data_IF_694078894664
#
_entry.id   IF_694078894664
#
_cell.length_a   1.000
_cell.length_b   1.000
_cell.length_c   1.000
_cell.angle_alpha   90.00
_cell.angle_beta   90.00
_cell.angle_gamma   90.00
#
_symmetry.space_group_name_H-M   'P 1'
#
loop_
_entity.id
_entity.type
_entity.pdbx_description
1 polymer ?
#
# COMPACT_ATOMS: atom_id res chain seq x y z
N UNK A 1 17.21 -20.06 -8.96
CA UNK A 1 17.85 -18.65 -8.17
C UNK A 1 17.06 -17.83 -8.46
N UNK A 2 16.53 -17.33 -10.10
CA UNK A 2 15.51 -16.18 -10.03
C UNK A 2 14.39 -16.54 -9.51
N UNK A 3 13.71 -18.19 -9.57
CA UNK A 3 12.55 -18.42 -9.22
C UNK A 3 12.05 -17.81 -7.42
N UNK A 4 13.18 -18.22 -6.87
CA UNK A 4 13.39 -17.83 -5.55
C UNK A 4 13.10 -16.41 -5.29
N UNK A 5 13.12 -15.20 -5.92
CA UNK A 5 13.37 -13.80 -6.40
C UNK A 5 11.92 -13.67 -6.60
N UNK A 6 11.76 -14.12 -8.12
CA UNK A 6 10.40 -13.82 -7.88
C UNK A 6 8.94 -13.95 -7.03
N UNK A 7 9.18 -15.23 -6.37
CA UNK A 7 8.31 -15.82 -5.42
C UNK A 7 8.26 -14.89 -4.21
N UNK A 8 9.27 -14.30 -3.48
CA UNK A 8 9.82 -13.64 -2.73
C UNK A 8 9.10 -12.34 -2.77
N UNK A 9 9.47 -11.36 -4.31
CA UNK A 9 8.65 -10.75 -4.62
C UNK A 9 6.97 -10.32 -4.64
N UNK A 10 6.49 -11.55 -5.49
CA UNK A 10 5.36 -11.67 -5.40
C UNK A 10 4.90 -11.34 -3.99
N UNK A 11 5.69 -12.27 -2.93
CA UNK A 11 4.79 -12.36 -1.46
C UNK A 11 4.94 -10.59 -0.98
N UNK A 12 6.08 -10.29 -1.39
CA UNK A 12 5.91 -8.94 -0.56
C UNK A 12 5.01 -7.94 -1.11
N UNK A 13 5.13 -7.69 -2.33
CA UNK A 13 4.01 -6.71 -3.33
C UNK A 13 2.51 -7.40 -2.32
N UNK A 14 2.29 -8.42 -2.66
CA UNK A 14 1.14 -8.97 -2.06
C UNK A 14 0.73 -8.58 -0.72
N UNK A 15 1.57 -8.26 0.00
CA UNK A 15 1.31 -8.23 1.98
C UNK A 15 1.80 -6.87 1.98
N UNK A 16 2.40 -5.82 0.41
CA UNK A 16 2.23 -4.64 0.78
C UNK A 16 0.51 -3.72 0.45
N UNK A 17 -0.08 -4.54 -0.51
CA UNK A 17 -1.33 -4.43 -0.97
C UNK A 17 -2.28 -4.41 0.09
N UNK A 18 -2.23 -5.65 0.89
CA UNK A 18 -3.29 -6.34 1.63
C UNK A 18 -2.64 -5.09 2.89
N UNK A 19 -1.73 -4.56 3.23
CA UNK A 19 -1.62 -3.53 4.45
C UNK A 19 -2.23 -1.97 3.90
N UNK A 20 -2.14 -1.71 2.82
CA UNK A 20 -2.97 -0.62 2.03
C UNK A 20 -4.66 -1.16 2.08
N UNK A 21 -4.95 -1.62 1.70
CA UNK A 21 -6.66 -2.55 1.51
C UNK A 21 -6.62 -2.33 3.33
N UNK A 22 -5.89 -2.98 4.59
CA UNK A 22 -6.51 -3.07 5.74
C UNK A 22 -6.43 -1.51 6.22
N UNK A 23 -5.72 -0.71 5.91
CA UNK A 23 -5.81 0.80 5.89
C UNK A 23 -7.03 1.20 5.51
N UNK A 24 -7.39 1.19 4.22
CA UNK A 24 -8.78 1.62 3.86
C UNK A 24 -9.84 1.25 4.47
N UNK A 25 -9.62 -0.09 4.90
CA UNK A 25 -10.95 -0.49 5.84
C UNK A 25 -10.71 0.02 7.08
N UNK A 26 -9.39 -0.32 7.68
CA UNK A 26 -9.55 0.83 9.00
C UNK A 26 -9.98 2.11 9.18
N UNK A 27 -10.26 3.19 8.29
CA UNK A 27 -10.44 3.99 7.66
C UNK A 27 -12.11 4.52 8.13
N UNK A 28 -12.76 3.47 7.66
CA UNK A 28 -14.42 3.65 8.26
C UNK A 28 -14.61 2.41 9.03
N UNK A 29 -14.01 1.69 9.95
CA UNK A 29 -14.02 1.35 10.84
C UNK A 29 -13.81 1.99 12.36
N UNK A 30 -12.29 2.50 12.36
CA UNK A 30 -12.14 3.07 13.25
C UNK A 30 -11.75 4.88 12.68
N UNK A 31 -11.87 5.57 11.97
CA UNK A 31 -11.59 6.59 11.45
C UNK A 31 -10.99 7.64 12.48
N UNK A 32 -10.59 7.85 13.36
CA UNK A 32 -10.01 8.26 14.72
C UNK A 32 -8.87 8.24 15.41
N UNK A 33 -8.74 6.35 14.07
CA UNK A 33 -7.20 5.41 14.99
C UNK A 33 -7.03 5.52 16.34
N UNK A 34 -8.76 5.09 17.36
CA UNK A 34 -8.35 4.51 18.30
C UNK A 34 -7.98 2.96 18.45
N UNK A 35 -7.87 2.28 17.76
CA UNK A 35 -7.58 1.26 18.09
C UNK A 35 -6.32 0.89 17.31
N UNK A 36 -5.76 0.09 18.60
CA UNK A 36 -3.84 -0.47 18.16
C UNK A 36 -3.76 -1.19 16.78
N UNK A 37 -4.85 -1.78 16.23
CA UNK A 37 -4.75 -2.44 14.70
C UNK A 37 -4.70 -1.41 13.70
N UNK A 38 -5.48 -0.21 14.00
CA UNK A 38 -5.88 1.02 13.19
C UNK A 38 -4.11 1.59 12.53
N UNK A 39 -3.88 1.94 14.47
CA UNK A 39 -2.46 2.76 14.13
C UNK A 39 -1.41 1.64 13.43
N UNK A 40 -1.21 0.84 13.82
CA UNK A 40 -0.89 -0.48 13.07
C UNK A 40 -0.53 0.06 11.66
N UNK A 41 -1.68 -0.69 11.47
CA UNK A 41 -1.76 0.00 9.58
C UNK A 41 -1.47 1.35 9.04
N UNK A 42 -1.49 2.23 9.90
CA UNK A 42 -1.90 3.68 10.10
C UNK A 42 -0.02 3.83 9.75
N UNK A 43 0.73 3.35 10.42
CA UNK A 43 2.89 3.81 10.26
C UNK A 43 2.63 2.96 9.12
N UNK A 44 2.58 1.62 9.48
CA UNK A 44 2.79 0.47 8.25
C UNK A 44 3.16 0.89 6.95
N UNK A 45 1.67 1.65 6.23
CA UNK A 45 1.69 2.23 5.14
C UNK A 45 2.12 3.76 5.09
N UNK A 46 2.53 4.41 6.06
CA UNK A 46 2.61 5.77 5.98
C UNK A 46 3.62 6.04 4.90
N UNK A 47 4.97 5.30 4.95
CA UNK A 47 6.23 5.83 4.20
C UNK A 47 5.50 5.76 2.82
N UNK A 48 4.35 4.96 2.34
CA UNK A 48 4.43 4.33 1.10
C UNK A 48 2.91 5.67 0.56
N UNK A 49 2.23 5.68 1.52
CA UNK A 49 0.78 6.59 1.53
C UNK A 49 1.24 8.28 1.76
N UNK A 50 2.09 8.75 2.66
CA UNK A 50 2.63 9.98 2.73
C UNK A 50 2.84 10.59 1.93
N UNK A 51 4.18 10.29 1.26
CA UNK A 51 4.76 10.98 -0.28
C UNK A 51 3.44 11.14 -1.35
N UNK A 52 2.41 10.03 -1.31
CA UNK A 52 1.17 10.17 -2.39
C UNK A 52 0.56 11.27 -1.96
N UNK A 53 0.46 11.61 -0.97
CA UNK A 53 -0.19 12.42 -0.31
C UNK A 53 -0.14 13.60 -0.58
N UNK A 54 1.39 14.07 -0.49
CA UNK A 54 1.73 15.09 -0.43
C UNK A 54 1.86 15.91 -2.07
N UNK A 55 1.75 14.68 -2.87
CA UNK A 55 1.65 15.24 -4.63
C UNK A 55 -0.08 15.26 -4.80
N UNK A 56 -0.99 13.97 -4.47
CA UNK A 56 -1.97 14.37 -5.03
C UNK A 56 -2.93 15.21 -4.10
N UNK A 57 -3.94 16.00 -4.58
CA UNK A 57 -4.65 16.83 -3.50
C UNK A 57 -5.36 16.37 -2.62
N UNK A 58 -5.65 16.13 -1.42
CA UNK A 58 -6.71 15.24 -0.97
C UNK A 58 -8.41 16.34 -1.40
N UNK A 59 -9.32 15.19 -1.70
CA UNK A 59 -10.52 15.23 -2.13
C UNK A 59 -11.70 16.06 -0.80
N UNK A 60 -11.06 16.71 -0.49
CA UNK A 60 -11.26 16.78 1.31
C UNK A 60 -11.17 15.96 2.16
N UNK A 61 -12.46 14.77 2.92
CA UNK A 61 -12.61 13.90 3.57
C UNK A 61 -11.56 12.27 2.93
N UNK A 62 -11.88 12.48 1.55
CA UNK A 62 -11.37 11.09 0.64
C UNK A 62 -9.96 11.39 0.38
N UNK A 63 -8.29 10.29 1.36
CA UNK A 63 -7.54 9.77 0.36
C UNK A 63 -7.70 8.99 -0.42
N UNK A 64 -7.55 10.09 -1.70
CA UNK A 64 -7.32 9.10 -2.58
C UNK A 64 -5.49 8.49 -2.74
N UNK A 65 -4.76 8.37 -1.51
CA UNK A 65 -3.36 8.14 -1.96
C UNK A 65 -3.17 6.34 -1.96
N UNK A 66 -4.28 5.65 -1.40
CA UNK A 66 -4.59 4.37 -1.08
C UNK A 66 -4.46 4.24 -2.89
N UNK A 67 -5.36 4.52 -3.52
CA UNK A 67 -5.82 4.03 -4.70
C UNK A 67 -4.95 3.93 -6.13
N UNK A 68 -3.67 5.06 -5.68
CA UNK A 68 -2.44 6.01 -6.32
C UNK A 68 -1.66 4.60 -6.04
N UNK A 69 -1.50 4.26 -4.66
CA UNK A 69 -0.39 3.42 -4.38
C UNK A 69 -0.79 1.98 -4.69
N UNK A 70 -1.91 1.74 -4.81
CA UNK A 70 -2.54 0.35 -4.92
C UNK A 70 -1.74 0.39 -6.53
N UNK A 71 -2.04 1.40 -7.58
CA UNK A 71 -1.59 0.92 -8.90
C UNK A 71 -0.58 0.93 -8.71
N UNK A 72 0.48 2.07 -8.32
CA UNK A 72 1.78 2.06 -8.28
C UNK A 72 2.75 1.46 -8.44
N UNK A 73 2.14 0.24 -6.97
CA UNK A 73 2.41 -1.39 -6.67
C UNK A 73 2.51 -1.93 -7.73
N UNK A 74 1.30 -2.16 -8.25
CA UNK A 74 0.76 -2.95 -9.48
C UNK A 74 1.73 -3.15 -10.35
N UNK A 75 2.25 -2.04 -10.86
CA UNK A 75 3.20 -1.84 -11.86
C UNK A 75 4.28 -1.73 -11.88
N UNK A 76 4.91 -1.34 -10.76
CA UNK A 76 6.23 -1.75 -10.21
C UNK A 76 6.31 -3.41 -9.72
N UNK A 77 5.62 -3.53 -9.61
CA UNK A 77 5.79 -5.21 -9.66
C UNK A 77 5.93 -5.98 -10.91
N UNK A 78 4.87 -5.46 -11.67
CA UNK A 78 4.84 -6.05 -13.35
C UNK A 78 6.34 -5.78 -13.79
N UNK A 79 6.98 -4.80 -13.79
CA UNK A 79 8.21 -4.41 -14.16
C UNK A 79 9.14 -5.28 -13.91
N UNK A 80 9.77 -5.07 -12.64
CA UNK A 80 10.28 -5.45 -11.69
C UNK A 80 10.39 -7.75 -12.44
N UNK A 81 9.38 -7.64 -11.92
CA UNK A 81 8.81 -9.49 -12.73
C UNK A 81 9.36 -9.58 -13.84
N UNK A 82 9.30 -8.66 -14.66
CA UNK A 82 9.07 -8.99 -16.27
C UNK A 82 11.12 -8.06 -16.60
N UNK A 83 11.43 -7.74 -15.51
CA UNK A 83 12.85 -7.47 -15.71
C UNK A 83 13.95 -8.87 -15.43
N UNK A 84 13.03 -9.45 -15.07
CA UNK A 84 13.82 -10.80 -14.00
C UNK A 84 13.35 -12.48 -14.94
N UNK A 85 12.59 -12.46 -15.46
CA UNK A 85 12.33 -13.03 -16.58
C UNK A 85 13.28 -13.22 -17.91
#
# INVERSE_FOLDING_TARGET
MSGFLITFITWLFQALNIAILGRVIMSWIDPQGNMGITRFFMELTEPILGPIRRIVPSLGMFDLSPIIALLLISVLQRLIISALI
#
